data_IF_085529813450
#
_entry.id   IF_085529813450
#
_cell.length_a   1.000
_cell.length_b   1.000
_cell.length_c   1.000
_cell.angle_alpha   90.00
_cell.angle_beta   90.00
_cell.angle_gamma   90.00
#
_symmetry.space_group_name_H-M   'P 1'
#
loop_
_entity.id
_entity.type
_entity.pdbx_description
1 polymer ?
#
# COMPACT_ATOMS: atom_id res chain seq x y z
N UNK A 1 22.11 7.89 -15.15
CA UNK A 1 22.97 9.25 -13.39
C UNK A 1 21.34 9.73 -12.95
N UNK A 2 21.00 9.20 -12.07
CA UNK A 2 20.19 10.10 -11.46
C UNK A 2 20.29 11.29 -10.69
N UNK A 3 20.23 12.36 -11.21
CA UNK A 3 20.45 13.82 -10.66
C UNK A 3 19.43 13.80 -9.42
N UNK A 4 20.17 14.38 -8.38
CA UNK A 4 20.18 14.62 -7.16
C UNK A 4 19.06 15.84 -6.68
N UNK A 5 17.80 15.92 -6.10
CA UNK A 5 16.75 16.53 -5.99
C UNK A 5 17.32 18.29 -6.10
N UNK A 6 18.50 18.66 -5.55
CA UNK A 6 19.31 19.90 -5.75
C UNK A 6 19.37 20.21 -6.50
N UNK A 7 20.12 19.37 -7.79
CA UNK A 7 20.31 19.32 -8.95
C UNK A 7 18.98 19.45 -9.90
N UNK A 8 17.60 18.57 -9.38
CA UNK A 8 16.86 18.89 -10.51
C UNK A 8 16.16 20.02 -9.91
N UNK A 9 16.14 20.67 -9.09
CA UNK A 9 15.46 21.84 -8.49
C UNK A 9 16.14 22.76 -9.30
N UNK A 10 17.73 23.39 -9.69
CA UNK A 10 18.02 24.07 -10.66
C UNK A 10 17.77 24.39 -12.13
N UNK A 11 17.61 23.05 -12.68
CA UNK A 11 16.98 22.56 -13.72
C UNK A 11 15.69 22.86 -14.30
N UNK A 12 14.71 22.85 -12.79
CA UNK A 12 13.35 23.37 -12.81
C UNK A 12 12.95 24.31 -13.14
N UNK A 13 13.66 25.31 -12.17
CA UNK A 13 13.45 26.76 -11.96
C UNK A 13 13.40 27.58 -12.89
N UNK A 14 13.49 27.28 -14.51
CA UNK A 14 13.17 27.94 -15.45
C UNK A 14 12.22 27.05 -16.28
N UNK A 15 11.50 26.38 -16.03
CA UNK A 15 10.23 25.99 -16.36
C UNK A 15 9.11 26.62 -15.83
N UNK A 16 8.05 27.24 -16.60
CA UNK A 16 7.00 28.10 -16.02
C UNK A 16 6.30 27.07 -15.47
N UNK A 17 5.30 27.43 -14.95
CA UNK A 17 3.84 26.97 -13.89
C UNK A 17 4.03 25.36 -14.84
N UNK A 18 3.90 24.06 -14.44
CA UNK A 18 4.01 22.84 -15.18
C UNK A 18 2.26 22.83 -15.05
N UNK A 19 1.84 21.52 -15.99
CA UNK A 19 0.41 21.52 -16.18
C UNK A 19 -0.05 20.56 -14.88
N UNK A 20 -0.86 21.02 -13.86
CA UNK A 20 -0.85 19.90 -12.47
C UNK A 20 -1.85 18.95 -13.27
N UNK A 21 -1.21 17.50 -13.14
CA UNK A 21 -1.60 15.80 -13.49
C UNK A 21 -3.07 16.00 -12.40
N UNK A 22 -4.02 15.43 -12.59
CA UNK A 22 -5.16 15.03 -12.13
C UNK A 22 -5.07 13.70 -12.18
N UNK A 23 -5.27 12.94 -10.89
CA UNK A 23 -5.63 11.41 -10.70
C UNK A 23 -6.79 10.96 -10.59
N UNK A 24 -7.85 11.61 -10.64
CA UNK A 24 -9.11 11.40 -9.99
C UNK A 24 -9.46 11.21 -8.86
N UNK A 25 -8.34 12.12 -7.86
CA UNK A 25 -8.71 12.36 -6.56
C UNK A 25 -8.68 13.94 -6.38
N UNK A 26 -9.66 14.11 -5.42
CA UNK A 26 -8.70 15.50 -4.52
C UNK A 26 -7.59 15.94 -4.29
N UNK A 27 -7.00 15.04 -3.15
CA UNK A 27 -5.51 14.85 -2.60
C UNK A 27 -4.77 13.68 -2.81
N UNK A 28 -3.82 13.39 -2.30
CA UNK A 28 -3.06 12.65 -2.10
C UNK A 28 -2.38 12.53 -0.80
N UNK A 29 -2.74 11.28 -0.20
CA UNK A 29 -2.11 10.74 1.07
C UNK A 29 -1.40 9.55 1.23
N UNK A 30 -0.14 10.15 1.27
CA UNK A 30 1.04 9.58 1.10
C UNK A 30 2.17 8.70 2.51
N UNK A 31 1.59 7.79 2.53
CA UNK A 31 2.43 7.13 4.31
C UNK A 31 4.28 7.20 3.58
N UNK A 32 4.40 7.69 4.25
CA UNK A 32 6.06 8.10 4.50
C UNK A 32 6.94 7.63 6.29
N UNK A 33 8.05 6.83 6.05
CA UNK A 33 8.47 6.46 7.19
C UNK A 33 9.69 7.14 7.07
N UNK A 34 9.92 8.19 7.89
CA UNK A 34 10.95 9.43 8.57
C UNK A 34 12.45 8.52 8.19
N UNK A 35 12.49 7.66 8.43
CA UNK A 35 14.13 7.14 8.01
C UNK A 35 14.26 7.21 6.71
N UNK A 36 13.32 6.96 5.50
CA UNK A 36 13.43 6.92 4.22
C UNK A 36 13.73 8.11 3.82
N UNK A 37 14.85 8.65 3.80
CA UNK A 37 15.01 9.69 2.85
C UNK A 37 15.12 10.08 1.51
N UNK A 38 15.44 9.14 0.98
CA UNK A 38 15.24 8.99 -0.93
C UNK A 38 13.84 8.69 -1.38
N UNK A 39 13.21 7.83 -0.58
CA UNK A 39 11.55 7.80 -1.03
C UNK A 39 10.82 9.47 -0.25
N UNK A 40 11.13 10.11 0.29
CA UNK A 40 10.62 11.45 0.68
C UNK A 40 10.93 12.53 -0.12
N UNK A 41 12.20 11.97 -1.20
CA UNK A 41 12.83 12.90 -1.81
C UNK A 41 11.77 12.93 -3.20
N UNK A 42 11.67 11.37 -4.11
CA UNK A 42 10.78 10.78 -4.56
C UNK A 42 8.95 11.83 -4.62
N UNK A 43 8.50 11.58 -3.37
CA UNK A 43 7.66 11.98 -3.26
C UNK A 43 7.31 13.33 -3.52
N UNK A 44 8.30 14.31 -2.78
CA UNK A 44 8.54 15.82 -3.10
C UNK A 44 8.84 15.92 -4.45
N UNK A 45 9.27 15.17 -4.88
CA UNK A 45 9.35 15.32 -6.81
C UNK A 45 8.80 14.99 -7.41
N UNK A 46 7.25 14.34 -7.01
CA UNK A 46 5.74 13.74 -7.36
C UNK A 46 5.14 15.53 -7.46
N UNK A 47 5.01 15.50 -6.32
CA UNK A 47 4.75 17.07 -6.02
C UNK A 47 4.97 18.34 -6.95
N UNK A 48 6.12 18.75 -7.07
CA UNK A 48 6.76 19.35 -7.79
C UNK A 48 6.73 19.09 -9.21
N UNK A 49 7.27 17.53 -9.76
CA UNK A 49 7.02 18.10 -11.10
C UNK A 49 5.66 17.52 -11.48
N UNK A 50 4.45 16.92 -11.00
CA UNK A 50 3.29 16.83 -11.32
C UNK A 50 2.20 17.97 -10.57
N UNK A 51 2.71 18.53 -9.96
CA UNK A 51 1.87 19.56 -9.06
C UNK A 51 0.82 18.82 -8.43
N UNK A 52 0.76 17.54 -8.01
CA UNK A 52 -0.15 17.08 -7.10
C UNK A 52 -0.02 17.30 -5.58
N UNK A 53 -1.68 17.51 -5.15
CA UNK A 53 -1.93 17.95 -3.78
C UNK A 53 -1.13 16.83 -2.67
N UNK A 54 -0.13 16.93 -2.10
CA UNK A 54 0.40 15.80 -1.16
C UNK A 54 0.41 16.15 0.17
N UNK A 55 -0.37 15.22 0.81
CA UNK A 55 -0.17 15.19 2.13
C UNK A 55 0.50 14.16 2.99
N UNK A 56 1.65 14.82 3.51
CA UNK A 56 2.86 13.72 4.04
C UNK A 56 2.35 12.85 4.98
N UNK A 57 1.56 11.64 5.15
CA UNK A 57 1.39 11.18 6.56
C UNK A 57 2.64 10.29 6.90
N UNK A 58 3.14 10.79 8.35
CA UNK A 58 4.07 10.02 9.16
C UNK A 58 3.92 8.49 8.97
N UNK A 59 4.35 7.86 8.65
CA UNK A 59 3.83 6.35 8.95
C UNK A 59 4.51 5.82 10.65
N UNK A 60 3.81 4.89 10.87
CA UNK A 60 4.43 4.24 11.96
C UNK A 60 5.74 3.56 11.88
N UNK A 61 6.58 3.62 12.45
CA UNK A 61 7.68 2.56 12.28
C UNK A 61 8.00 1.27 13.46
N UNK A 62 8.08 0.16 13.04
CA UNK A 62 8.68 -0.96 13.92
C UNK A 62 10.35 -0.33 14.73
N UNK A 63 11.08 0.25 14.10
CA UNK A 63 12.25 0.54 14.62
C UNK A 63 12.18 1.41 15.88
N UNK A 64 10.72 2.51 16.07
CA UNK A 64 10.80 3.54 16.72
C UNK A 64 9.53 3.05 18.23
N UNK A 65 9.02 2.02 17.77
CA UNK A 65 8.15 1.50 18.61
C UNK A 65 8.64 0.11 19.47
N UNK A 66 9.58 -0.29 18.83
CA UNK A 66 9.92 -1.69 19.87
C UNK A 66 11.09 -1.19 20.56
N UNK A 67 10.88 -2.10 22.06
CA UNK A 67 10.25 -3.11 22.12
C UNK A 67 8.71 -2.65 22.86
N UNK A 68 7.66 -3.08 22.15
CA UNK A 68 6.47 -2.85 22.57
C UNK A 68 5.47 -3.12 23.66
N UNK A 69 5.30 -1.50 23.99
CA UNK A 69 4.49 -1.03 24.78
C UNK A 69 3.53 -2.22 25.60
N UNK A 70 2.57 -2.45 26.42
CA UNK A 70 1.38 -3.28 26.84
C UNK A 70 0.31 -2.53 26.36
N UNK A 71 0.11 -1.07 26.58
CA UNK A 71 -0.69 -0.10 25.78
C UNK A 71 -0.82 -0.56 24.35
N UNK A 72 1.03 -0.28 23.24
CA UNK A 72 0.39 -0.56 22.35
C UNK A 72 -0.26 -2.04 21.80
N UNK A 73 0.32 -3.02 22.33
CA UNK A 73 -0.21 -4.48 21.79
C UNK A 73 -1.92 -4.26 22.07
N UNK A 74 -2.29 -3.62 23.26
CA UNK A 74 -3.69 -3.90 23.96
C UNK A 74 -4.92 -2.59 22.65
N UNK A 75 -4.07 -1.44 22.66
CA UNK A 75 -4.69 -0.53 22.13
C UNK A 75 -4.78 -1.20 20.22
N UNK A 76 -3.75 -1.73 19.80
CA UNK A 76 -3.60 -1.94 18.90
C UNK A 76 -4.23 -3.13 17.90
N UNK A 77 -3.55 -4.35 18.59
CA UNK A 77 -4.02 -5.74 18.25
C UNK A 77 -5.09 -6.09 18.51
N UNK A 78 -5.74 -6.92 17.54
CA UNK A 78 -6.85 -7.78 17.89
C UNK A 78 -6.49 -9.04 18.26
N UNK A 79 -7.45 -10.02 19.32
CA UNK A 79 -6.70 -11.53 19.85
C UNK A 79 -6.13 -12.31 18.70
N UNK A 80 -6.52 -11.96 17.33
CA UNK A 80 -5.96 -12.68 16.04
C UNK A 80 -5.62 -12.32 14.57
N UNK A 81 -4.75 -12.34 14.48
CA UNK A 81 -3.89 -11.35 13.02
C UNK A 81 -3.92 -12.74 12.02
N UNK A 82 -4.66 -12.49 10.98
CA UNK A 82 -5.11 -13.62 9.60
C UNK A 82 -4.03 -12.83 8.48
N UNK A 83 -2.72 -13.81 8.46
CA UNK A 83 -1.91 -13.46 6.81
C UNK A 83 -2.13 -14.42 5.82
N UNK A 84 -2.68 -13.78 4.55
CA UNK A 84 -2.58 -15.10 3.12
C UNK A 84 -1.13 -15.33 2.81
N UNK A 85 -0.11 -14.72 3.15
CA UNK A 85 1.20 -14.49 2.91
C UNK A 85 1.93 -15.85 4.13
N UNK A 86 1.56 -16.21 5.60
CA UNK A 86 1.44 -16.82 6.51
C UNK A 86 2.81 -16.13 7.34
N UNK A 87 2.56 -14.67 7.50
CA UNK A 87 3.63 -14.14 8.30
C UNK A 87 3.20 -13.11 9.11
N UNK A 88 3.83 -12.69 10.59
CA UNK A 88 3.36 -11.97 11.49
C UNK A 88 5.00 -11.25 11.86
N UNK A 89 4.34 -9.71 11.92
CA UNK A 89 5.68 -8.86 11.97
C UNK A 89 5.11 -7.66 12.60
N UNK A 90 5.92 -7.19 13.34
CA UNK A 90 5.35 -5.96 14.10
C UNK A 90 5.58 -4.59 12.84
N UNK A 91 6.32 -5.16 11.80
CA UNK A 91 6.54 -4.00 10.77
C UNK A 91 5.14 -4.30 9.80
N UNK A 92 4.88 -5.68 9.61
CA UNK A 92 3.30 -5.39 8.93
C UNK A 92 2.30 -4.81 9.54
N UNK A 93 2.20 -4.95 11.15
CA UNK A 93 1.15 -4.33 11.99
C UNK A 93 1.09 -2.87 12.01
N UNK A 94 2.21 -2.05 12.01
CA UNK A 94 2.94 -0.94 11.67
C UNK A 94 2.45 0.00 10.15
N UNK A 95 2.62 -0.89 9.20
CA UNK A 95 1.76 -0.75 7.94
C UNK A 95 0.29 -0.60 7.93
N UNK A 96 -0.22 -1.43 8.62
CA UNK A 96 -2.23 -1.45 8.69
C UNK A 96 -2.01 -0.16 9.45
N UNK A 97 -1.46 -0.39 10.59
CA UNK A 97 -1.86 1.40 11.58
C UNK A 97 -1.44 2.59 10.46
N UNK A 98 -0.08 2.67 9.74
CA UNK A 98 0.27 3.64 9.21
C UNK A 98 -1.36 4.27 8.19
N UNK A 99 -1.79 3.05 7.29
CA UNK A 99 -3.00 3.41 6.54
C UNK A 99 -4.15 3.72 7.16
N UNK A 100 -4.14 3.20 8.56
CA UNK A 100 -5.71 3.81 9.22
C UNK A 100 -4.98 4.90 9.57
N UNK A 101 -3.95 5.72 9.98
CA UNK A 101 -3.69 6.95 10.08
C UNK A 101 -3.70 7.93 9.14
N UNK A 102 -3.21 7.24 7.73
CA UNK A 102 -3.85 7.79 6.69
C UNK A 102 -5.56 7.85 6.13
N UNK A 103 -6.47 6.70 6.31
CA UNK A 103 -7.55 7.42 6.33
C UNK A 103 -8.36 8.17 7.24
N UNK A 104 -7.90 8.20 8.84
CA UNK A 104 -7.90 9.41 9.60
C UNK A 104 -7.68 10.79 8.87
N UNK A 105 -6.55 11.18 8.47
CA UNK A 105 -6.56 12.26 7.87
C UNK A 105 -7.23 12.70 6.23
N UNK A 106 -7.60 11.84 5.53
CA UNK A 106 -8.45 12.10 4.42
C UNK A 106 -9.80 11.95 5.49
N UNK A 107 -10.52 11.59 6.12
CA UNK A 107 -11.79 11.68 6.83
C UNK A 107 -11.74 13.37 7.11
N UNK A 108 -10.59 13.64 7.85
CA UNK A 108 -10.83 14.92 8.45
C UNK A 108 -10.53 16.08 7.51
N UNK A 109 -9.69 15.69 6.45
CA UNK A 109 -9.58 16.71 5.27
C UNK A 109 -10.92 17.16 4.50
N UNK A 110 -12.29 16.70 4.51
CA UNK A 110 -13.00 16.77 3.34
C UNK A 110 -13.36 16.35 2.25
N UNK A 111 -12.04 15.94 1.92
CA UNK A 111 -12.14 15.44 0.60
C UNK A 111 -13.11 14.23 0.61
N UNK A 112 -13.13 14.22 -1.14
CA UNK A 112 -14.41 13.25 -1.34
C UNK A 112 -14.03 11.73 -2.08
N UNK A 113 -12.77 11.92 -2.25
CA UNK A 113 -12.09 10.96 -3.02
C UNK A 113 -10.36 10.91 -2.66
N UNK A 114 -9.74 9.99 -2.27
CA UNK A 114 -8.64 9.89 -1.33
C UNK A 114 -7.49 9.29 -2.33
N UNK A 115 -6.33 9.45 -3.10
CA UNK A 115 -5.61 8.65 -3.55
C UNK A 115 -4.42 8.51 -2.24
N UNK A 116 -4.58 7.04 -1.95
CA UNK A 116 -3.42 6.59 -1.19
C UNK A 116 -2.19 5.93 -1.47
N UNK A 117 -1.22 6.87 -1.56
CA UNK A 117 0.43 5.66 -1.76
C UNK A 117 1.02 5.46 -0.50
N UNK A 118 2.10 4.25 -0.73
CA UNK A 118 3.01 4.00 0.21
C UNK A 118 4.18 4.55 -0.42
N UNK A 119 5.38 5.18 0.14
CA UNK A 119 6.71 6.05 -0.18
C UNK A 119 7.74 5.16 -0.80
N UNK A 120 7.40 4.13 -1.67
CA UNK A 120 8.20 3.20 -2.48
C UNK A 120 7.38 3.24 -3.93
N UNK A 121 6.17 3.93 -3.61
CA UNK A 121 5.46 4.09 -5.02
C UNK A 121 6.24 4.82 -5.91
N UNK A 122 6.29 4.74 -7.30
CA UNK A 122 6.86 5.27 -8.63
C UNK A 122 5.33 5.53 -9.69
N UNK A 123 5.23 6.74 -10.22
CA UNK A 123 4.75 6.96 -10.92
C UNK A 123 5.23 6.42 -12.66
N UNK A 124 4.18 5.63 -13.12
CA UNK A 124 4.99 4.60 -14.45
C UNK A 124 4.26 5.85 -15.87
N UNK A 125 5.00 5.71 -16.57
CA UNK A 125 4.80 6.40 -18.01
C UNK A 125 3.50 6.41 -18.48
N UNK A 126 2.34 4.91 -18.00
CA UNK A 126 1.41 4.50 -18.36
C UNK A 126 0.27 5.46 -17.75
N UNK A 127 0.82 6.66 -17.08
CA UNK A 127 -0.46 7.56 -16.64
C UNK A 127 -0.76 8.21 -17.86
N UNK A 128 0.07 8.77 -18.41
CA UNK A 128 -0.10 9.58 -20.07
C UNK A 128 -1.35 8.64 -20.84
N UNK A 129 -1.79 7.10 -20.43
CA UNK A 129 -2.73 6.69 -21.35
C UNK A 129 -4.26 7.01 -20.91
N UNK A 130 -4.09 7.28 -19.68
CA UNK A 130 -6.00 7.61 -19.08
C UNK A 130 -6.37 8.92 -19.10
N UNK A 131 -7.25 9.41 -19.51
CA UNK A 131 -8.30 10.60 -18.82
C UNK A 131 -8.82 10.34 -17.41
N UNK A 132 -7.70 11.13 -16.50
CA UNK A 132 -8.68 10.77 -15.09
C UNK A 132 -9.64 11.44 -14.52
N UNK A 133 -9.79 13.02 -15.41
CA UNK A 133 -11.35 13.15 -15.17
C UNK A 133 -12.65 12.02 -16.05
N UNK A 134 -12.08 11.68 -16.90
CA UNK A 134 -13.25 10.30 -17.68
C UNK A 134 -13.27 9.54 -16.61
N UNK A 135 -11.90 8.77 -15.96
CA UNK A 135 -12.04 7.97 -14.94
C UNK A 135 -12.90 8.24 -13.69
N UNK A 136 -12.83 9.81 -12.95
CA UNK A 136 -13.28 10.09 -11.84
C UNK A 136 -15.09 9.86 -12.62
N UNK A 137 -15.33 10.42 -13.27
CA UNK A 137 -17.23 10.51 -13.72
C UNK A 137 -17.33 9.09 -13.73
N UNK A 138 -16.91 8.13 -14.33
CA UNK A 138 -16.95 6.53 -14.04
C UNK A 138 -17.30 6.11 -12.91
N UNK A 139 -16.04 6.64 -11.88
CA UNK A 139 -16.31 5.69 -10.45
C UNK A 139 -17.53 6.82 -9.73
N UNK A 140 -18.01 8.26 -10.28
CA UNK A 140 -19.38 8.50 -9.42
C UNK A 140 -20.51 8.12 -10.30
N UNK A 141 -20.34 7.06 -10.97
CA UNK A 141 -21.50 6.52 -12.01
C UNK A 141 -21.51 4.98 -11.59
N UNK A 142 -21.02 4.46 -10.29
CA UNK A 142 -21.00 3.13 -10.35
C UNK A 142 -20.99 3.05 -8.62
N UNK A 143 -21.52 2.11 -7.51
CA UNK A 143 -20.91 2.00 -6.65
C UNK A 143 -20.01 1.21 -6.45
N UNK A 144 -18.86 2.14 -5.79
CA UNK A 144 -17.31 1.32 -5.73
C UNK A 144 -16.94 1.40 -4.01
N UNK A 145 -15.57 0.85 -3.68
CA UNK A 145 -15.05 1.34 -2.40
C UNK A 145 -13.94 1.43 -2.39
N UNK A 146 -12.90 0.47 -3.41
CA UNK A 146 -11.45 0.68 -3.73
C UNK A 146 -11.52 1.15 -5.74
N UNK A 147 -10.91 1.78 -6.05
CA UNK A 147 -9.94 1.54 -7.28
C UNK A 147 -8.19 1.28 -7.11
N UNK A 148 -8.31 0.19 -7.81
CA UNK A 148 -6.46 0.35 -7.97
C UNK A 148 -6.18 0.81 -9.06
N UNK A 149 -5.18 1.59 -8.57
CA UNK A 149 -4.47 2.74 -9.87
C UNK A 149 -2.65 1.74 -9.47
N UNK A 150 -2.32 0.92 -8.75
CA UNK A 150 -1.26 0.15 -8.86
C UNK A 150 -0.98 -0.87 -8.34
N UNK A 151 -0.28 -2.05 -9.16
CA UNK A 151 -0.15 -3.07 -8.23
C UNK A 151 1.00 -3.70 -8.51
N UNK A 152 1.49 -5.03 -7.99
CA UNK A 152 3.13 -5.28 -8.29
C UNK A 152 3.13 -5.40 -9.89
N UNK A 153 2.27 -5.87 -10.78
CA UNK A 153 2.54 -5.79 -12.07
C UNK A 153 1.93 -4.99 -13.43
N UNK A 154 3.11 -4.03 -13.85
CA UNK A 154 2.79 -3.10 -14.74
C UNK A 154 1.56 -3.15 -15.68
N UNK A 155 1.39 -4.11 -15.81
CA UNK A 155 -0.27 -4.62 -16.68
C UNK A 155 -0.97 -6.01 -15.17
N UNK A 156 -2.28 -5.17 -15.43
CA UNK A 156 -3.29 -5.84 -14.52
C UNK A 156 -4.22 -7.11 -14.73
N UNK A 157 -4.14 -7.37 -16.15
CA UNK A 157 -5.07 -8.33 -16.94
C UNK A 157 -5.28 -9.28 -16.52
N UNK A 158 -4.75 -9.92 -15.12
CA UNK A 158 -4.61 -11.40 -14.98
C UNK A 158 -5.76 -11.24 -13.75
N UNK A 159 -5.78 -9.83 -13.09
CA UNK A 159 -6.50 -9.44 -12.08
C UNK A 159 -7.29 -8.73 -12.39
N UNK A 160 -8.04 -8.33 -13.82
CA UNK A 160 -9.20 -8.05 -14.13
C UNK A 160 -10.61 -8.89 -14.10
N UNK A 161 -11.71 -9.29 -13.78
CA UNK A 161 -12.78 -9.35 -14.58
C UNK A 161 -13.59 -8.51 -15.81
N UNK A 162 -14.59 -8.86 -15.32
CA UNK A 162 -15.82 -7.80 -16.66
C UNK A 162 -15.19 -6.40 -16.99
N UNK A 163 -15.54 -6.46 -18.13
CA UNK A 163 -15.21 -4.28 -18.37
C UNK A 163 -16.66 -3.75 -17.65
N UNK A 164 -16.29 -3.04 -16.91
CA UNK A 164 -17.22 -2.20 -15.80
C UNK A 164 -18.33 -0.78 -16.68
N UNK A 165 -17.04 -0.27 -17.31
CA UNK A 165 -17.21 0.88 -17.88
C UNK A 165 -16.05 1.03 -18.72
N UNK A 166 -15.69 2.36 -19.42
CA UNK A 166 -15.07 2.29 -20.55
C UNK A 166 -13.14 2.25 -20.15
N UNK A 167 -12.63 2.77 -18.71
CA UNK A 167 -12.01 2.56 -18.21
C UNK A 167 -11.06 1.99 -17.09
N UNK A 168 -13.08 1.45 -16.29
CA UNK A 168 -12.60 0.17 -15.59
C UNK A 168 -13.03 -1.03 -15.65
N UNK A 169 -12.62 -1.77 -14.87
CA UNK A 169 -12.73 -3.25 -14.79
C UNK A 169 -13.03 -4.21 -12.96
N UNK A 170 -14.01 -5.10 -13.00
CA UNK A 170 -13.92 -5.49 -11.67
C UNK A 170 -12.26 -5.58 -11.55
N UNK A 171 -12.05 -5.63 -10.40
CA UNK A 171 -10.60 -6.38 -9.84
C UNK A 171 -10.81 -7.75 -9.06
N UNK A 172 -10.77 -8.99 -9.95
CA UNK A 172 -10.49 -10.25 -8.72
C UNK A 172 -9.73 -10.23 -7.26
N UNK A 173 -10.79 -10.53 -6.16
CA UNK A 173 -9.73 -11.41 -5.03
C UNK A 173 -8.79 -12.29 -5.08
N UNK A 174 -7.81 -11.66 -4.34
CA UNK A 174 -7.16 -13.03 -3.83
C UNK A 174 -5.89 -13.56 -5.41
N UNK A 175 -6.02 -12.31 -6.00
CA UNK A 175 -4.86 -12.53 -7.32
C UNK A 175 -3.57 -13.18 -6.80
N UNK A 176 -2.90 -14.39 -6.63
CA UNK A 176 -1.58 -14.31 -6.06
C UNK A 176 -0.70 -13.38 -6.91
N UNK A 177 0.18 -12.90 -6.21
CA UNK A 177 1.56 -12.30 -6.17
C UNK A 177 0.88 -10.91 -6.92
N UNK A 178 -0.30 -10.67 -6.74
CA UNK A 178 -0.37 -9.02 -7.07
C UNK A 178 -1.44 -8.40 -5.33
N UNK A 179 -0.69 -8.97 -4.63
CA UNK A 179 -1.32 -8.22 -2.83
C UNK A 179 -0.27 -7.32 -3.03
N UNK A 180 -0.92 -5.71 -2.86
CA UNK A 180 -0.09 -4.75 -3.04
C UNK A 180 -1.43 -3.56 -2.43
N UNK A 181 -1.04 -3.18 -1.26
CA UNK A 181 -1.53 -1.51 -1.15
C UNK A 181 -1.10 -0.32 -1.49
N UNK A 182 0.01 -0.29 -2.17
CA UNK A 182 1.07 1.53 -2.38
C UNK A 182 0.20 2.45 -3.33
N UNK A 183 -0.88 1.95 -3.94
CA UNK A 183 -1.19 2.74 -4.61
C UNK A 183 -2.97 2.62 -5.01
N UNK A 184 -3.90 2.90 -4.63
CA UNK A 184 -5.43 3.03 -4.41
C UNK A 184 -6.07 4.12 -4.33
N UNK A 185 -7.38 4.54 -4.73
CA UNK A 185 -8.24 5.16 -4.84
C UNK A 185 -9.37 4.86 -3.54
N UNK A 186 -9.77 5.31 -2.78
CA UNK A 186 -10.67 5.52 -1.72
C UNK A 186 -11.70 6.44 -1.98
N UNK A 187 -13.39 6.44 -1.89
CA UNK A 187 -14.36 7.40 -1.75
C UNK A 187 -14.52 7.18 0.05
N UNK A 188 -15.21 8.77 0.43
CA UNK A 188 -15.08 9.15 1.50
C UNK A 188 -16.30 7.51 2.53
N UNK A 189 -16.83 7.05 1.91
CA UNK A 189 -17.75 6.29 2.74
C UNK A 189 -16.98 4.60 2.35
N UNK A 190 -16.26 4.27 1.79
CA UNK A 190 -15.29 3.05 2.09
C UNK A 190 -13.92 3.67 3.12
N UNK A 191 -13.21 4.60 2.81
CA UNK A 191 -12.40 5.02 3.87
C UNK A 191 -12.93 4.81 5.34
N UNK A 192 -14.23 5.33 5.67
CA UNK A 192 -14.81 5.69 6.69
C UNK A 192 -14.71 4.02 7.49
N UNK A 193 -15.56 2.84 6.51
CA UNK A 193 -15.61 2.00 6.79
C UNK A 193 -14.01 1.09 7.04
N UNK A 194 -13.19 1.16 6.29
CA UNK A 194 -11.69 0.96 6.52
C UNK A 194 -11.20 1.22 8.01
N UNK A 195 -11.29 3.25 8.47
CA UNK A 195 -10.74 3.47 9.70
C UNK A 195 -11.90 2.67 10.50
N UNK A 196 -12.92 2.15 10.65
CA UNK A 196 -13.40 1.94 11.81
C UNK A 196 -12.59 -0.16 11.78
N UNK A 197 -13.04 -0.16 10.49
CA UNK A 197 -12.47 -1.96 11.04
C UNK A 197 -11.03 -2.11 11.05
N UNK A 198 -10.35 -1.28 10.93
CA UNK A 198 -9.09 -1.31 11.21
C UNK A 198 -8.36 -0.60 13.10
N UNK A 199 -9.62 -0.44 13.70
CA UNK A 199 -9.62 0.03 15.23
C UNK A 199 -8.26 -0.96 16.16
N UNK A 200 -8.38 -2.09 15.90
CA UNK A 200 -7.74 -2.88 15.88
C UNK A 200 -6.98 -3.88 14.67
N UNK A 201 -6.09 -4.31 14.47
CA UNK A 201 -5.34 -4.69 13.44
C UNK A 201 -5.65 -5.87 13.84
N UNK A 202 -5.96 -6.79 12.50
CA UNK A 202 -6.49 -7.93 12.67
C UNK A 202 -6.19 -8.58 10.95
N UNK A 203 -5.55 -7.68 10.58
CA UNK A 203 -4.94 -8.12 8.74
C UNK A 203 -3.97 -7.35 8.37
N UNK A 204 -3.64 -7.57 7.33
CA UNK A 204 -2.24 -6.89 6.55
C UNK A 204 -3.29 -5.57 5.90
N UNK A 205 -2.67 -4.73 5.60
CA UNK A 205 -3.51 -3.49 5.12
C UNK A 205 -3.78 -3.76 3.86
N UNK A 206 -2.90 -4.89 2.82
CA UNK A 206 -3.49 -5.38 1.34
C UNK A 206 -4.33 -6.18 1.26
N UNK A 207 -3.84 -7.16 2.37
CA UNK A 207 -5.43 -8.53 2.38
C UNK A 207 -6.79 -7.73 3.14
N UNK A 208 -6.50 -6.52 3.94
CA UNK A 208 -7.67 -5.88 4.65
C UNK A 208 -8.60 -4.87 3.61
N UNK A 209 -7.79 -4.01 3.02
CA UNK A 209 -8.38 -3.81 1.43
C UNK A 209 -8.95 -5.13 0.30
N UNK A 210 -8.66 -6.21 0.15
CA UNK A 210 -9.25 -6.90 -0.73
C UNK A 210 -10.27 -8.16 -0.39
N UNK A 211 -10.80 -8.06 1.39
CA UNK A 211 -11.77 -8.41 1.89
C UNK A 211 -13.00 -7.73 2.60
N UNK A 212 -12.77 -6.16 1.92
CA UNK A 212 -13.67 -6.00 2.31
C UNK A 212 -15.35 -6.15 1.46
N UNK A 213 -15.92 -5.66 2.12
CA UNK A 213 -17.46 -5.77 1.27
C UNK A 213 -17.69 -4.73 0.37
N UNK A 214 -16.72 -3.86 -0.15
CA UNK A 214 -17.47 -3.14 -1.42
C UNK A 214 -16.54 -3.50 -2.99
N UNK A 215 -17.26 -3.37 -4.10
CA UNK A 215 -17.17 -3.40 -5.17
C UNK A 215 -15.53 -3.14 -5.24
N UNK A 216 -14.66 -3.55 -6.17
CA UNK A 216 -12.94 -3.22 -6.09
C UNK A 216 -12.95 -3.72 -7.62
N UNK A 217 -12.83 -1.80 -8.10
CA UNK A 217 -12.38 -1.88 -9.61
C UNK A 217 -10.90 -1.45 -10.11
N UNK A 218 -10.47 -1.55 -10.93
CA UNK A 218 -9.27 -1.13 -11.54
C UNK A 218 -8.83 -0.59 -13.07
N UNK A 219 -8.00 0.23 -13.51
CA UNK A 219 -7.84 0.29 -14.63
C UNK A 219 -6.31 -0.29 -15.03
N UNK A 220 -6.44 -1.05 -16.48
CA UNK A 220 -5.69 -2.22 -17.24
C UNK A 220 -4.25 -1.92 -16.72
N UNK A 221 -3.59 -0.99 -16.44
CA UNK A 221 -2.38 -0.65 -16.41
C UNK A 221 -1.99 -0.22 -15.35
N UNK A 222 -1.37 -0.73 -14.11
CA UNK A 222 -0.88 0.27 -13.07
C UNK A 222 -0.26 1.02 -13.56
N UNK A 223 -0.48 2.32 -13.37
CA UNK A 223 0.27 3.79 -12.88
C UNK A 223 1.14 4.10 -11.82
N UNK A 224 0.90 3.35 -10.86
CA UNK A 224 2.01 3.75 -9.71
C UNK A 224 3.11 2.08 -9.87
N UNK A 225 3.92 1.81 -9.51
CA UNK A 225 4.91 0.52 -9.41
C UNK A 225 5.74 0.87 -8.14
N UNK A 226 5.97 -0.36 -7.11
CA UNK A 226 7.12 -0.41 -6.28
C UNK A 226 8.44 -0.21 -6.37
N UNK A 227 9.24 0.67 -6.23
CA UNK A 227 10.50 1.13 -7.10
C UNK A 227 11.42 -0.49 -7.51
N UNK A 228 11.24 -1.29 -6.34
CA UNK A 228 11.94 -2.32 -6.11
C UNK A 228 11.55 -3.73 -7.22
N UNK A 229 10.50 -3.40 -7.73
CA UNK A 229 10.19 -4.22 -8.82
C UNK A 229 10.71 -3.86 -10.42
N UNK A 230 11.34 -2.40 -10.24
CA UNK A 230 12.45 -2.68 -11.80
C UNK A 230 12.94 -3.74 -11.51
N UNK A 231 13.57 -4.28 -10.24
CA UNK A 231 14.81 -5.15 -10.13
C UNK A 231 13.98 -6.90 -11.17
N UNK A 232 13.16 -6.72 -10.84
CA UNK A 232 12.16 -7.83 -11.46
C UNK A 232 11.71 -7.69 -12.36
N UNK A 233 11.00 -6.75 -13.46
CA UNK A 233 10.35 -6.48 -14.65
C UNK A 233 11.67 -5.79 -15.32
N UNK A 234 12.64 -5.31 -14.71
CA UNK A 234 13.65 -4.62 -15.56
C UNK A 234 14.79 -5.00 -15.50
N UNK A 235 14.89 -5.93 -14.86
CA UNK A 235 16.37 -6.92 -14.16
C UNK A 235 17.87 -5.98 -14.04
N UNK A 236 16.85 -4.55 -13.20
CA UNK A 236 17.93 -3.17 -12.93
C UNK A 236 18.24 -3.81 -11.47
N UNK A 237 19.54 -3.62 -10.78
CA UNK A 237 20.03 -3.25 -9.59
C UNK A 237 19.47 -2.36 -9.22
N UNK A 238 18.98 -2.55 -8.31
CA UNK A 238 18.23 -1.39 -6.78
C UNK A 238 19.43 -1.24 -5.60
N UNK A 239 20.19 -0.59 -5.80
CA UNK A 239 21.58 -0.15 -5.03
C UNK A 239 21.56 0.58 -3.58
N UNK A 240 20.25 1.29 -3.35
CA UNK A 240 19.90 1.87 -2.34
C UNK A 240 18.82 0.80 -1.71
N UNK A 241 19.37 0.39 -0.38
CA UNK A 241 18.64 0.01 0.98
C UNK A 241 17.02 -0.16 0.87
N UNK A 242 17.12 1.52 0.71
CA UNK A 242 15.43 2.00 1.31
C UNK A 242 14.98 1.45 0.39
N UNK A 243 14.68 1.24 -1.23
CA UNK A 243 14.07 0.85 -1.48
C UNK A 243 12.95 -0.26 -1.52
N UNK A 244 13.70 -1.25 -0.75
CA UNK A 244 12.99 -2.79 -0.79
C UNK A 244 12.44 -2.80 0.83
N UNK A 245 11.23 -3.84 0.59
CA UNK A 245 10.53 -3.36 1.40
C UNK A 245 10.39 -4.08 3.10
N UNK A 246 10.45 -2.69 3.75
CA UNK A 246 10.97 -3.10 5.40
C UNK A 246 10.41 -3.58 6.74
N UNK A 247 8.54 -4.05 6.06
CA UNK A 247 7.72 -4.73 7.13
C UNK A 247 8.55 -5.88 7.52
N UNK A 248 9.31 -6.58 7.10
CA UNK A 248 9.63 -8.06 7.26
C UNK A 248 11.39 -7.86 8.33
N UNK A 249 11.48 -6.64 8.09
CA UNK A 249 13.22 -6.47 9.19
C UNK A 249 13.12 -7.29 10.71
N UNK A 250 12.00 -6.99 11.35
CA UNK A 250 11.92 -7.37 12.83
C UNK A 250 11.78 -9.24 12.86
N UNK A 251 11.71 -9.90 11.62
CA UNK A 251 11.89 -11.41 11.70
C UNK A 251 12.49 -11.34 11.05
N UNK A 252 13.06 -13.42 11.45
CA UNK A 252 14.48 -14.33 10.91
C UNK A 252 13.93 -13.81 9.25
N UNK A 253 15.52 -14.20 8.98
CA UNK A 253 15.53 -14.29 7.35
C UNK A 253 16.36 -15.73 6.98
N UNK A 254 15.09 -16.57 6.59
CA UNK A 254 15.68 -18.26 6.07
C UNK A 254 16.41 -18.17 4.58
N UNK A 255 16.66 -17.11 3.93
CA UNK A 255 17.79 -17.28 2.99
C UNK A 255 17.63 -16.04 2.41
N UNK A 256 18.51 -15.66 1.54
CA UNK A 256 18.83 -14.94 0.37
C UNK A 256 18.33 -15.52 -0.97
N UNK A 257 17.49 -15.43 -1.97
CA UNK A 257 17.62 -15.33 -3.10
C UNK A 257 18.71 -14.65 -3.93
N UNK A 258 19.06 -14.92 -5.44
CA UNK A 258 19.32 -13.66 -6.29
C UNK A 258 19.29 -12.17 -5.54
N UNK A 259 19.79 -11.29 -6.04
CA UNK A 259 19.64 -9.63 -6.30
C UNK A 259 18.88 -9.27 -5.04
N UNK A 260 19.32 -10.01 -4.05
CA UNK A 260 18.96 -9.49 -2.70
C UNK A 260 17.60 -9.48 -1.91
N UNK A 261 16.51 -10.57 -2.71
CA UNK A 261 15.64 -10.76 -2.20
C UNK A 261 15.45 -11.55 -1.24
N UNK A 262 15.00 -11.23 -0.15
CA UNK A 262 15.05 -11.62 1.32
C UNK A 262 13.78 -13.13 1.42
N UNK A 263 14.28 -14.14 1.54
CA UNK A 263 13.34 -15.50 1.87
C UNK A 263 12.81 -15.49 3.24
N UNK A 264 11.52 -15.81 3.84
CA UNK A 264 11.05 -15.81 4.93
C UNK A 264 10.45 -17.40 5.50
N UNK A 265 10.53 -18.18 6.35
CA UNK A 265 9.82 -19.00 6.09
C UNK A 265 8.41 -19.51 6.73
N UNK A 266 7.26 -20.08 6.07
CA UNK A 266 5.94 -20.31 6.40
C UNK A 266 5.85 -19.75 8.16
N UNK A 267 4.85 -19.35 8.97
CA UNK A 267 4.59 -19.18 10.18
C UNK A 267 5.89 -18.37 10.39
N UNK A 268 6.82 -17.85 9.84
CA UNK A 268 7.42 -16.85 10.63
C UNK A 268 7.00 -15.42 11.29
N UNK A 269 7.24 -14.87 12.66
CA UNK A 269 7.02 -14.65 13.65
C UNK A 269 8.28 -13.17 14.00
N UNK A 270 7.86 -12.37 14.26
CA UNK A 270 8.38 -11.13 15.02
C UNK A 270 8.57 -12.25 16.99
N UNK A 271 9.80 -11.82 16.85
CA UNK A 271 9.76 -12.49 18.35
C UNK A 271 9.40 -10.98 19.72
N UNK A 272 8.83 -9.87 19.00
CA UNK A 272 8.49 -9.11 19.80
C UNK A 272 7.31 -8.96 19.86
N UNK A 273 6.20 -9.57 19.25
CA UNK A 273 5.38 -9.99 19.34
C UNK A 273 4.70 -11.50 20.07
N UNK A 274 3.30 -11.10 20.86
CA UNK A 274 3.48 -12.27 21.75
C UNK A 274 2.25 -13.15 21.21
N UNK A 275 2.64 -13.61 20.08
CA UNK A 275 1.94 -14.71 19.82
C UNK A 275 1.73 -16.21 20.31
N UNK A 276 1.04 -16.43 21.12
CA UNK A 276 0.94 -17.55 21.86
C UNK A 276 0.42 -19.04 21.11
N UNK A 277 -0.29 -19.14 19.93
CA UNK A 277 -0.80 -19.99 18.72
C UNK A 277 -0.29 -19.49 17.33
N UNK A 278 -0.34 -20.61 16.55
CA UNK A 278 -0.87 -20.50 15.26
C UNK A 278 -0.70 -21.66 14.42
N UNK A 279 -1.88 -21.29 13.58
CA UNK A 279 -2.48 -22.57 13.08
C UNK A 279 -3.16 -21.82 11.34
N UNK A 280 -3.18 -23.31 10.60
CA UNK A 280 -3.85 -22.84 8.99
C UNK A 280 -5.12 -22.52 9.11
N UNK A 281 -5.47 -21.44 7.97
CA UNK A 281 -6.86 -20.94 8.22
C UNK A 281 -7.23 -20.56 7.25
N UNK A 282 -8.45 -21.11 6.80
CA UNK A 282 -9.09 -20.68 5.54
C UNK A 282 -9.95 -19.65 5.30
N UNK A 283 -9.57 -18.16 5.11
CA UNK A 283 -11.06 -17.36 4.84
C UNK A 283 -11.38 -17.20 3.74
N UNK A 284 -13.20 -17.61 4.08
CA UNK A 284 -13.94 -17.46 3.29
C UNK A 284 -14.44 -15.65 2.64
N UNK A 285 -14.25 -15.18 1.57
CA UNK A 285 -14.94 -13.68 1.06
C UNK A 285 -15.53 -13.95 -0.39
N UNK A 286 -16.39 -13.75 -0.59
CA UNK A 286 -17.11 -13.55 -2.21
C UNK A 286 -17.16 -15.29 -2.84
N UNK A 287 -17.59 -15.89 -2.29
CA UNK A 287 -17.52 -17.43 -2.75
C UNK A 287 -15.94 -18.36 -2.90
N UNK A 288 -14.94 -17.19 -2.73
CA UNK A 288 -13.40 -17.44 -2.90
C UNK A 288 -12.79 -17.98 -1.86
N UNK A 289 -11.96 -18.86 -1.63
CA UNK A 289 -11.05 -19.60 -0.32
C UNK A 289 -9.72 -18.99 -0.50
N UNK A 290 -9.38 -18.32 0.64
CA UNK A 290 -7.72 -17.69 0.83
C UNK A 290 -7.50 -18.87 2.16
N UNK A 291 -6.54 -18.89 2.03
CA UNK A 291 -5.86 -20.02 2.78
C UNK A 291 -4.59 -19.23 3.26
N UNK A 292 -4.18 -19.05 4.47
CA UNK A 292 -3.30 -18.92 5.49
C UNK A 292 -3.02 -19.15 6.31
N UNK A 293 -2.11 -18.15 7.59
CA UNK A 293 -2.04 -18.35 8.55
C UNK A 293 -2.75 -17.58 9.21
N UNK A 294 -3.62 -17.99 10.96
CA UNK A 294 -4.10 -17.08 12.13
C UNK A 294 -3.31 -17.13 13.13
N UNK A 295 -2.83 -15.86 13.93
CA UNK A 295 -1.59 -15.97 15.04
C UNK A 295 -2.85 -15.55 15.79
N UNK A 296 -2.56 -15.88 16.98
CA UNK A 296 -3.38 -16.15 18.31
C UNK A 296 -2.36 -14.76 19.26
N UNK A 297 -2.66 -13.67 20.17
CA UNK A 297 -1.92 -13.06 20.63
C UNK A 297 -2.60 -13.43 22.06
N UNK A 298 -1.44 -13.06 23.12
CA UNK A 298 -1.60 -12.91 24.73
C UNK A 298 -1.46 -11.31 24.51
N UNK A 299 -2.93 -10.57 24.79
CA UNK A 299 -2.81 -8.98 24.93
C UNK A 299 -2.24 -8.70 26.54
N UNK A 300 -2.37 -9.86 27.33
CA UNK A 300 -2.18 -9.41 28.68
C UNK A 300 -0.87 -9.20 29.40
N UNK A 301 0.29 -9.79 28.18
CA UNK A 301 1.58 -9.81 28.55
C UNK A 301 2.11 -8.22 28.97
#
# INVERSE_FOLDING_TARGET
MVLHHTEKKKLYKHLGPKPTLYLGADSVYAIHLNRHKLRLENLIDLQEEHGLKLNIIEAIDNKDIIPLSKEFITQNLSNTFFCAAGFCSVGVICCALSHRKAYKAFLDSGDEVGLFLEDDAMLSLNVHEYNFRKIRKELDSIDWGVCWLGKWAPTMTHALGDKVTDNLYEHKHFVRHNQAAHAYLLNRKSAQWYYNATEKIKFPADLRLEISPFKQVSIEKSIFIQKHRESVIGNKTIHEDEWWHSTMDDVPISGKLGNGIRKYELGTVSKHLPVVKQYRKALICKDRELNGLEFEFDLYV
#
